data_IF_186761592606
#
_entry.id   IF_186761592606
#
_cell.length_a   1.000
_cell.length_b   1.000
_cell.length_c   1.000
_cell.angle_alpha   90.00
_cell.angle_beta   90.00
_cell.angle_gamma   90.00
#
_symmetry.space_group_name_H-M   'P 1'
#
loop_
_entity.id
_entity.type
_entity.pdbx_description
1 polymer ?
#
# COMPACT_ATOMS: atom_id res chain seq x y z
N UNK A 1 48.47 27.36 -42.75
CA UNK A 1 47.97 26.57 -43.06
C UNK A 1 47.68 25.60 -41.93
N UNK A 2 48.47 24.95 -41.58
CA UNK A 2 48.98 24.10 -40.06
C UNK A 2 47.66 24.82 -38.65
N UNK A 3 47.80 25.98 -38.62
CA UNK A 3 47.37 26.97 -37.35
C UNK A 3 45.58 26.67 -37.60
N UNK A 4 44.88 27.19 -38.48
CA UNK A 4 43.47 26.82 -38.66
C UNK A 4 42.95 25.33 -38.49
N UNK A 5 43.38 24.48 -38.72
CA UNK A 5 43.13 23.11 -38.60
C UNK A 5 43.07 22.96 -37.24
N UNK A 6 44.52 23.20 -36.64
CA UNK A 6 44.49 23.22 -34.63
C UNK A 6 43.35 23.51 -34.46
N UNK A 7 42.97 24.76 -34.71
CA UNK A 7 41.86 25.53 -34.07
C UNK A 7 40.63 25.06 -34.23
N UNK A 8 40.32 24.35 -35.38
CA UNK A 8 39.31 23.86 -35.91
C UNK A 8 39.13 22.70 -35.05
N UNK A 9 39.80 21.51 -34.67
CA UNK A 9 40.31 20.21 -34.03
C UNK A 9 39.71 20.72 -32.52
N UNK A 10 40.24 21.54 -31.82
CA UNK A 10 40.23 22.32 -30.72
C UNK A 10 38.92 22.88 -30.42
N UNK A 11 37.90 23.87 -30.83
CA UNK A 11 37.06 24.11 -30.85
C UNK A 11 35.80 22.59 -30.85
N UNK A 12 35.92 22.09 -31.98
CA UNK A 12 35.30 20.97 -32.17
C UNK A 12 35.22 19.92 -30.67
N UNK A 13 36.39 19.53 -30.43
CA UNK A 13 36.61 18.79 -28.54
C UNK A 13 35.66 19.67 -27.88
N UNK A 14 36.21 20.86 -27.49
CA UNK A 14 35.42 21.95 -26.60
C UNK A 14 33.99 21.80 -26.74
N UNK A 15 33.35 21.60 -27.72
CA UNK A 15 31.52 21.90 -27.78
C UNK A 15 31.48 20.45 -27.76
N UNK A 16 32.15 19.36 -28.46
CA UNK A 16 31.66 17.89 -27.82
C UNK A 16 32.05 17.78 -26.40
N UNK A 17 33.16 18.44 -25.37
CA UNK A 17 32.92 18.01 -24.10
C UNK A 17 32.10 18.91 -23.24
N UNK A 18 31.64 19.91 -23.57
CA UNK A 18 30.61 20.77 -23.42
C UNK A 18 28.77 20.15 -23.45
N UNK A 19 28.51 19.44 -25.02
CA UNK A 19 27.44 18.98 -24.98
C UNK A 19 27.94 17.34 -23.96
N UNK A 20 28.76 16.85 -23.81
CA UNK A 20 28.79 15.76 -22.67
C UNK A 20 28.39 15.93 -21.29
N UNK A 21 28.82 17.22 -21.06
CA UNK A 21 28.52 17.99 -19.61
C UNK A 21 27.09 18.31 -19.55
N UNK A 22 26.52 18.77 -20.43
CA UNK A 22 24.97 19.01 -20.64
C UNK A 22 24.37 17.91 -20.44
N UNK A 23 24.34 16.58 -21.33
CA UNK A 23 24.09 15.68 -21.03
C UNK A 23 24.49 14.75 -19.60
N UNK A 24 24.99 14.71 -19.30
CA UNK A 24 25.46 14.66 -17.95
C UNK A 24 24.35 15.25 -16.91
N UNK A 25 24.48 16.22 -16.82
CA UNK A 25 23.45 17.32 -16.25
C UNK A 25 22.18 17.03 -15.78
N UNK A 26 21.65 16.89 -16.72
CA UNK A 26 20.20 16.45 -17.54
C UNK A 26 20.02 14.90 -16.95
N UNK A 27 20.83 14.05 -17.15
CA UNK A 27 20.90 12.89 -15.97
C UNK A 27 20.68 13.12 -14.45
N UNK A 28 21.96 13.69 -14.31
CA UNK A 28 21.63 13.82 -13.03
C UNK A 28 20.61 14.32 -12.33
N UNK A 29 19.68 15.41 -13.13
CA UNK A 29 18.71 16.04 -12.92
C UNK A 29 17.13 14.96 -13.09
N UNK A 30 17.57 14.15 -13.86
CA UNK A 30 16.70 13.22 -14.10
C UNK A 30 16.19 12.22 -12.59
N UNK A 31 17.69 12.05 -11.79
CA UNK A 31 17.46 10.90 -10.56
C UNK A 31 17.19 11.66 -9.86
N UNK A 32 17.31 12.99 -9.00
CA UNK A 32 16.17 13.58 -8.04
C UNK A 32 14.94 13.81 -8.00
N UNK A 33 14.13 13.46 -9.15
CA UNK A 33 13.01 13.94 -9.46
C UNK A 33 12.21 12.61 -9.17
N UNK A 34 12.91 11.56 -9.68
CA UNK A 34 11.98 9.89 -8.92
C UNK A 34 11.93 9.88 -7.34
N UNK A 35 13.21 10.38 -6.74
CA UNK A 35 13.66 9.94 -5.22
C UNK A 35 13.05 10.84 -4.47
N UNK A 36 12.00 12.49 -4.98
CA UNK A 36 11.41 12.78 -4.38
C UNK A 36 10.00 12.70 -4.19
N UNK A 37 9.42 12.09 -5.28
CA UNK A 37 7.96 11.34 -5.32
C UNK A 37 7.57 10.34 -4.53
N UNK A 38 8.66 9.15 -4.35
CA UNK A 38 8.80 8.10 -3.45
C UNK A 38 8.69 8.35 -2.20
N UNK A 39 9.40 9.90 -1.42
CA UNK A 39 9.41 10.19 -0.34
C UNK A 39 7.95 10.61 0.21
N UNK A 40 7.12 11.67 -1.20
CA UNK A 40 6.06 11.73 -0.39
C UNK A 40 5.01 10.73 -0.70
N UNK A 41 5.41 10.11 -1.23
CA UNK A 41 4.21 8.71 -1.04
C UNK A 41 4.00 7.96 0.15
N UNK A 42 5.76 7.98 0.45
CA UNK A 42 6.02 7.39 1.73
C UNK A 42 5.10 8.36 3.22
N UNK A 43 5.49 9.57 3.45
CA UNK A 43 5.34 10.39 3.57
C UNK A 43 3.72 10.59 4.08
N UNK A 44 2.58 10.39 3.22
CA UNK A 44 1.65 10.19 3.51
C UNK A 44 1.15 9.10 4.20
N UNK A 45 1.40 7.73 3.55
CA UNK A 45 1.32 6.49 4.10
C UNK A 45 1.62 6.57 5.94
N UNK A 46 2.95 7.40 6.19
CA UNK A 46 3.21 7.66 7.38
C UNK A 46 2.14 8.51 8.30
N UNK A 47 1.63 9.80 7.47
CA UNK A 47 0.55 10.49 8.65
C UNK A 47 -0.59 8.93 8.35
N UNK A 48 -1.68 8.48 7.09
CA UNK A 48 -2.15 7.90 7.55
C UNK A 48 -2.36 6.43 8.60
N UNK A 49 -1.06 5.79 8.20
CA UNK A 49 -0.87 4.95 9.56
C UNK A 49 -0.72 5.71 10.97
N UNK A 50 -0.29 6.88 11.07
CA UNK A 50 -0.30 7.53 12.69
C UNK A 50 -1.44 8.01 13.25
N UNK A 51 -2.26 8.56 11.96
CA UNK A 51 -3.70 8.78 12.29
C UNK A 51 -4.56 7.26 12.48
N UNK A 52 -4.36 6.89 12.13
CA UNK A 52 -5.05 5.38 12.52
C UNK A 52 -5.03 4.65 14.04
N UNK A 53 -3.40 4.79 14.27
CA UNK A 53 -2.58 4.17 15.53
C UNK A 53 -3.59 5.41 16.61
N UNK A 54 -3.81 6.19 16.65
CA UNK A 54 -3.95 7.36 17.16
C UNK A 54 -5.48 7.24 17.94
N UNK A 55 -6.14 6.13 17.31
CA UNK A 55 -7.62 6.02 17.79
C UNK A 55 -7.27 4.75 18.50
N UNK A 56 -8.14 4.98 20.04
CA UNK A 56 -8.15 3.78 20.79
C UNK A 56 -9.45 2.37 20.63
N UNK A 57 -10.49 3.32 19.32
CA UNK A 57 -11.13 2.44 19.18
C UNK A 57 -11.22 3.07 17.75
N UNK A 58 -11.73 1.99 16.86
CA UNK A 58 -12.10 2.42 15.13
C UNK A 58 -13.39 1.85 15.06
N UNK A 59 -14.46 2.64 14.37
CA UNK A 59 -15.48 2.02 13.78
C UNK A 59 -15.58 2.47 12.20
N UNK A 60 -16.21 1.70 11.48
CA UNK A 60 -16.05 1.41 10.12
C UNK A 60 -17.20 0.69 9.47
N UNK A 61 -18.26 1.29 9.26
CA UNK A 61 -19.36 1.17 7.96
C UNK A 61 -18.66 0.84 6.71
N UNK A 62 -19.05 -0.33 5.85
CA UNK A 62 -18.83 -0.60 4.70
C UNK A 62 -20.13 -1.29 3.52
N UNK A 63 -19.32 -0.98 2.05
CA UNK A 63 -19.97 -1.93 1.42
C UNK A 63 -19.23 -2.55 0.21
N UNK A 64 -19.55 -3.55 0.74
CA UNK A 64 -18.56 -4.42 -1.06
C UNK A 64 -19.30 -4.99 -1.97
N UNK A 65 -18.82 -4.88 -3.08
CA UNK A 65 -19.61 -5.24 -4.60
C UNK A 65 -18.89 -5.93 -4.78
N UNK A 66 -18.94 -7.49 -5.50
CA UNK A 66 -18.22 -8.25 -6.49
C UNK A 66 -18.88 -8.09 -7.31
N UNK A 67 -18.40 -7.94 -8.94
CA UNK A 67 -19.13 -7.98 -9.80
C UNK A 67 -17.75 -9.37 -10.84
N UNK A 68 -18.31 -10.14 -10.63
CA UNK A 68 -17.70 -11.04 -11.92
C UNK A 68 -18.60 -11.64 -13.53
N UNK A 69 -18.28 -10.53 -14.13
CA UNK A 69 -19.10 -10.91 -15.78
C UNK A 69 -18.85 -12.06 -15.83
N UNK A 70 -17.55 -12.96 -15.67
CA UNK A 70 -17.42 -14.28 -16.70
C UNK A 70 -18.36 -15.16 -15.78
N UNK A 71 -18.38 -15.22 -14.67
CA UNK A 71 -19.62 -16.11 -13.74
C UNK A 71 -20.65 -15.33 -13.35
N UNK A 72 -21.10 -14.52 -14.09
CA UNK A 72 -22.62 -13.52 -13.94
C UNK A 72 -22.68 -13.23 -12.46
N UNK A 73 -21.43 -13.06 -11.96
CA UNK A 73 -22.07 -12.06 -10.40
C UNK A 73 -21.95 -10.48 -10.45
N UNK A 74 -23.13 -10.49 -9.45
CA UNK A 74 -23.41 -8.90 -9.53
C UNK A 74 -23.55 -8.89 -7.77
N UNK A 75 -22.60 -8.89 -7.15
CA UNK A 75 -23.67 -8.86 -5.54
C UNK A 75 -22.93 -8.01 -4.88
N UNK A 76 -24.07 -6.81 -4.15
CA UNK A 76 -23.28 -6.02 -3.24
C UNK A 76 -23.54 -6.37 -1.93
N UNK A 77 -22.93 -6.40 -0.72
CA UNK A 77 -22.89 -6.60 0.84
C UNK A 77 -22.53 -5.85 1.41
N UNK A 78 -23.58 -5.41 2.55
CA UNK A 78 -22.76 -4.59 3.74
C UNK A 78 -21.89 -5.20 4.84
N UNK A 79 -21.00 -4.47 5.26
CA UNK A 79 -21.12 -4.66 6.43
C UNK A 79 -20.43 -3.76 7.68
N UNK A 80 -20.06 -4.49 8.96
CA UNK A 80 -18.95 -3.19 9.33
C UNK A 80 -18.37 -4.11 10.62
N UNK A 81 -16.91 -3.24 10.98
CA UNK A 81 -16.12 -3.90 12.03
C UNK A 81 -15.68 -2.64 12.88
N UNK A 82 -15.69 -3.24 14.42
CA UNK A 82 -15.71 -2.09 15.22
C UNK A 82 -13.63 -3.04 15.82
N UNK A 83 -12.90 -1.94 15.99
CA UNK A 83 -11.80 -2.85 16.92
C UNK A 83 -11.15 -1.67 17.74
N UNK A 84 -10.67 -2.56 18.75
CA UNK A 84 -9.48 -1.90 20.00
C UNK A 84 -8.46 -2.41 19.96
N UNK A 85 -7.10 -1.83 19.16
CA UNK A 85 -6.18 -2.40 18.80
C UNK A 85 -5.92 -3.32 17.94
N UNK A 86 -5.75 -4.96 18.30
CA UNK A 86 -5.81 -6.10 18.05
C UNK A 86 -7.50 -6.89 17.30
N UNK A 87 -7.90 -6.15 18.90
CA UNK A 87 -9.31 -6.96 18.69
C UNK A 87 -10.15 -6.40 17.85
N UNK A 88 -11.10 -7.71 17.56
CA UNK A 88 -12.30 -6.80 16.85
C UNK A 88 -13.49 -7.25 16.93
N UNK A 89 -14.72 -7.43 16.58
CA UNK A 89 -15.84 -7.53 15.99
C UNK A 89 -16.26 -6.86 14.67
N UNK A 90 -16.16 -8.16 13.31
CA UNK A 90 -16.81 -7.74 12.25
C UNK A 90 -17.97 -8.78 11.79
N UNK A 91 -18.57 -7.77 11.41
CA UNK A 91 -19.91 -8.64 10.57
C UNK A 91 -20.18 -8.25 8.78
N UNK A 92 -19.56 -9.39 8.02
CA UNK A 92 -20.06 -9.57 6.75
C UNK A 92 -20.54 -10.90 6.26
N UNK A 93 -21.58 -10.41 5.48
CA UNK A 93 -22.01 -11.01 4.74
C UNK A 93 -22.63 -12.76 5.80
N UNK A 94 -23.52 -12.34 6.72
CA UNK A 94 -23.94 -12.87 7.63
C UNK A 94 -23.48 -13.48 8.74
N UNK A 95 -22.31 -13.32 8.54
CA UNK A 95 -21.26 -13.96 9.59
C UNK A 95 -20.74 -12.88 10.38
N UNK A 96 -20.68 -13.37 11.98
CA UNK A 96 -20.28 -12.41 12.99
C UNK A 96 -18.89 -13.21 12.96
N UNK A 97 -17.66 -12.30 13.19
CA UNK A 97 -16.45 -13.02 13.14
C UNK A 97 -15.75 -11.84 14.72
N UNK A 98 -15.27 -12.42 15.27
CA UNK A 98 -15.20 -11.84 16.82
C UNK A 98 -13.03 -12.57 17.03
N UNK A 99 -12.54 -10.84 17.52
CA UNK A 99 -11.34 -11.88 17.96
C UNK A 99 -10.95 -11.36 19.20
N UNK A 100 -10.91 -11.71 20.03
CA UNK A 100 -10.28 -11.31 21.78
C UNK A 100 -9.37 -11.06 22.63
N UNK A 101 -8.27 -11.14 21.26
CA UNK A 101 -6.60 -11.13 21.33
C UNK A 101 -6.09 -12.26 21.35
N UNK A 102 -6.59 -13.58 21.43
CA UNK A 102 -6.32 -14.87 21.51
C UNK A 102 -7.16 -15.93 20.96
N UNK A 103 -8.17 -15.79 20.52
CA UNK A 103 -9.00 -16.78 19.95
C UNK A 103 -9.79 -16.06 19.61
N UNK A 104 -9.88 -16.79 17.54
CA UNK A 104 -11.21 -16.46 17.22
C UNK A 104 -12.62 -16.98 17.07
N UNK A 105 -13.64 -16.60 17.12
CA UNK A 105 -14.81 -17.17 17.38
C UNK A 105 -15.65 -16.17 16.13
N UNK A 106 -16.22 -17.48 15.20
CA UNK A 106 -17.12 -17.25 13.60
C UNK A 106 -18.74 -17.84 14.22
N UNK A 107 -19.41 -16.63 14.24
CA UNK A 107 -20.87 -17.12 14.65
C UNK A 107 -21.63 -17.36 13.09
N UNK A 108 -21.92 -18.95 12.93
CA UNK A 108 -23.15 -18.33 11.77
C UNK A 108 -24.35 -18.51 12.24
N UNK A 109 -25.05 -17.46 12.36
CA UNK A 109 -26.28 -17.62 12.68
C UNK A 109 -27.52 -18.77 11.68
N UNK A 110 -27.32 -18.94 10.36
CA UNK A 110 -27.81 -19.85 9.53
C UNK A 110 -27.99 -21.16 9.79
N UNK A 111 -26.86 -21.53 10.40
CA UNK A 111 -26.16 -23.34 10.65
C UNK A 111 -26.61 -23.16 12.32
N UNK A 112 -26.99 -22.62 12.57
CA UNK A 112 -26.88 -22.17 14.21
C UNK A 112 -25.57 -22.40 15.17
N UNK A 113 -24.46 -22.25 14.58
CA UNK A 113 -23.29 -22.69 14.59
C UNK A 113 -22.43 -21.68 15.05
N UNK A 114 -21.11 -21.86 16.58
CA UNK A 114 -20.09 -21.09 16.83
C UNK A 114 -18.65 -21.71 16.36
N UNK A 115 -17.88 -21.41 15.81
CA UNK A 115 -16.45 -22.03 15.09
C UNK A 115 -15.48 -21.67 16.42
N UNK A 116 -14.80 -22.13 17.02
CA UNK A 116 -13.59 -21.34 17.99
C UNK A 116 -12.46 -21.91 17.39
N UNK A 117 -11.27 -20.85 16.90
CA UNK A 117 -10.13 -21.40 16.43
C UNK A 117 -8.73 -20.67 17.67
N UNK A 118 -7.82 -20.73 17.20
CA UNK A 118 -6.84 -19.93 18.04
C UNK A 118 -6.19 -19.41 16.89
N UNK A 119 -6.25 -17.96 17.01
CA UNK A 119 -5.41 -17.75 15.94
C UNK A 119 -3.90 -17.70 16.34
N UNK A 120 -3.32 -18.10 14.99
CA UNK A 120 -1.77 -18.00 14.73
C UNK A 120 -1.34 -16.41 14.74
N UNK A 121 -0.89 -15.45 15.09
CA UNK A 121 -0.71 -14.70 15.33
C UNK A 121 0.65 -13.89 14.10
N UNK A 122 0.84 -15.25 14.09
CA UNK A 122 2.36 -15.63 12.85
C UNK A 122 2.05 -15.94 11.47
N UNK A 123 0.60 -16.16 11.53
CA UNK A 123 0.03 -16.51 10.16
C UNK A 123 -0.10 -15.30 9.01
N UNK A 124 0.73 -14.76 8.14
CA UNK A 124 1.08 -14.02 6.99
C UNK A 124 -0.35 -13.93 6.62
N UNK A 125 -0.79 -14.94 6.49
CA UNK A 125 -1.86 -15.32 5.40
C UNK A 125 -3.23 -14.68 6.25
N UNK A 126 -3.70 -14.70 7.55
CA UNK A 126 -4.72 -14.59 8.11
C UNK A 126 -5.34 -12.23 7.23
N UNK A 127 -5.98 -12.31 6.81
CA UNK A 127 -6.89 -11.77 6.28
C UNK A 127 -7.68 -11.21 7.50
N UNK A 128 -7.16 -9.92 8.08
CA UNK A 128 -7.50 -9.41 9.70
C UNK A 128 -8.00 -7.68 8.96
N UNK A 129 -8.86 -6.92 10.05
CA UNK A 129 -8.82 -5.74 9.87
C UNK A 129 -7.89 -5.46 10.05
N UNK A 130 -6.76 -4.68 11.30
CA UNK A 130 -5.95 -4.48 11.55
C UNK A 130 -4.73 -4.39 10.54
N UNK A 131 -4.38 -5.93 9.78
CA UNK A 131 -4.00 -5.67 8.98
C UNK A 131 -4.51 -5.29 7.55
N UNK A 132 -5.72 -4.75 7.08
CA UNK A 132 -6.32 -4.35 5.96
C UNK A 132 -5.95 -2.90 6.25
N UNK A 133 -5.66 -2.36 7.33
CA UNK A 133 -5.61 -0.86 7.88
C UNK A 133 -3.76 -0.65 7.44
N UNK A 134 -3.23 -1.48 7.81
CA UNK A 134 -2.10 -1.50 7.27
C UNK A 134 -0.81 -1.71 6.47
N UNK A 135 -1.76 -2.62 5.65
CA UNK A 135 -1.10 -3.75 4.29
C UNK A 135 0.02 -2.81 3.79
N UNK A 136 -0.41 -1.64 3.53
CA UNK A 136 0.84 -0.91 2.49
C UNK A 136 1.69 -0.69 3.52
N UNK A 137 2.37 -0.68 4.73
CA UNK A 137 3.50 -0.41 5.38
C UNK A 137 4.67 -1.42 4.74
N UNK A 138 4.04 -2.63 4.06
CA UNK A 138 4.72 -3.69 3.95
C UNK A 138 4.65 -4.35 2.66
N UNK A 139 6.07 -5.02 1.73
CA UNK A 139 5.79 -5.82 0.51
C UNK A 139 5.62 -4.92 -0.56
N UNK A 140 5.62 -3.14 -0.44
CA UNK A 140 5.21 -2.56 -1.54
C UNK A 140 6.37 -1.36 -1.88
N UNK A 141 7.15 -1.21 -3.13
CA UNK A 141 7.68 -0.14 -2.91
C UNK A 141 6.93 1.30 -3.41
N UNK A 142 7.54 2.42 -2.57
CA UNK A 142 6.71 3.41 -2.53
C UNK A 142 7.66 4.26 -3.49
#
# INVERSE_FOLDING_TARGET
MKTKIQEIHTNSITKMTKKCLQIAVLLLLSFTSIQAQDKKAKDLLNEVTSKIKSYDNIVIDFKYSLNNAKENINQDSKGNVTMKGNQYVLNFMGVTKIFDGQKTYTINPEDEEVTVSKVNEKDDNAITPSKMLTFFNSGYKY
#
